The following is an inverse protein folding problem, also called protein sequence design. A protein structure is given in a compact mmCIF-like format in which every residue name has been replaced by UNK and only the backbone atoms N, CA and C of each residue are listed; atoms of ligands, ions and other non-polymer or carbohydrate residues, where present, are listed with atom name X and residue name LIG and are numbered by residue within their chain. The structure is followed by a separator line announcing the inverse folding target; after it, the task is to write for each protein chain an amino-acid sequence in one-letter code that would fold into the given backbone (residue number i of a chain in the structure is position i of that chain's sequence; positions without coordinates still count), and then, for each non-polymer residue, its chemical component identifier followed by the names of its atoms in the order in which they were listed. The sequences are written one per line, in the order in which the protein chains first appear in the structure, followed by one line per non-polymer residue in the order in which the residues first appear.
data_IF_684863513563
#
_entry.id   IF_684863513563
#
_cell.length_a   1.000
_cell.length_b   1.000
_cell.length_c   1.000
_cell.angle_alpha   90.00
_cell.angle_beta   90.00
_cell.angle_gamma   90.00
#
_symmetry.space_group_name_H-M   'P 1'
#
loop_
_entity.id
_entity.type
_entity.pdbx_description
1 polymer ?
#
# COMPACT_ATOMS: atom_id res chain seq x y z
N UNK A 1 -6.78 -1.07 13.76
CA UNK A 1 -6.55 -2.54 13.97
C UNK A 1 -5.59 -3.14 15.14
N UNK A 2 -5.47 -3.59 16.10
CA UNK A 2 -4.82 -3.76 17.28
C UNK A 2 -3.48 -4.15 16.69
N UNK A 3 -3.07 -5.43 15.36
CA UNK A 3 -1.73 -4.87 14.67
C UNK A 3 -1.05 -3.72 14.97
N UNK A 4 -1.76 -3.04 14.21
CA UNK A 4 -1.03 -1.53 13.97
C UNK A 4 -0.86 -0.56 14.54
N UNK A 5 -1.73 -0.91 15.73
CA UNK A 5 -1.37 -0.27 17.01
C UNK A 5 -0.24 -0.92 17.90
N UNK A 6 -0.31 -2.58 17.86
CA UNK A 6 0.99 -3.31 18.50
C UNK A 6 2.31 -2.84 17.93
N UNK A 7 2.08 -2.75 16.77
CA UNK A 7 3.41 -2.47 15.78
C UNK A 7 3.87 -0.96 16.13
N UNK A 8 3.22 -0.18 16.11
CA UNK A 8 3.48 1.47 16.20
C UNK A 8 4.17 1.27 17.56
N UNK A 9 3.55 0.86 18.81
CA UNK A 9 4.11 1.21 19.59
C UNK A 9 5.47 0.05 19.88
N UNK A 10 5.61 -1.18 19.33
CA UNK A 10 6.92 -1.42 18.97
C UNK A 10 8.14 -0.73 18.50
N UNK A 11 7.41 -0.26 17.32
CA UNK A 11 8.72 0.61 16.78
C UNK A 11 8.67 2.00 16.75
N UNK A 12 7.76 2.66 18.16
CA UNK A 12 8.05 4.30 17.67
C UNK A 12 8.58 4.94 18.43
N UNK A 13 9.69 4.14 19.32
CA UNK A 13 11.61 4.73 20.14
C UNK A 13 12.41 4.42 19.08
N UNK A 14 11.75 4.20 18.03
CA UNK A 14 13.02 3.66 16.39
C UNK A 14 12.07 4.25 14.92
N UNK A 15 10.99 4.90 15.15
CA UNK A 15 10.54 5.88 13.99
C UNK A 15 11.12 6.74 14.55
N UNK A 16 12.80 7.43 13.96
CA UNK A 16 13.51 8.60 14.40
C UNK A 16 13.09 9.38 13.44
N UNK A 17 12.53 9.68 12.14
CA UNK A 17 12.07 11.05 11.30
C UNK A 17 11.41 10.46 10.14
N UNK A 18 10.63 10.77 9.13
CA UNK A 18 10.11 10.26 7.98
C UNK A 18 9.10 9.56 7.88
N UNK A 19 8.56 8.98 6.74
CA UNK A 19 7.47 8.67 6.18
C UNK A 19 8.46 6.91 5.81
N UNK A 20 9.45 7.15 5.51
CA UNK A 20 10.80 6.46 4.89
C UNK A 20 10.48 5.35 5.88
N UNK A 21 10.92 5.65 7.47
CA UNK A 21 10.81 5.00 8.39
C UNK A 21 10.10 3.46 8.74
N UNK A 22 8.46 4.08 8.20
CA UNK A 22 7.63 3.81 8.45
C UNK A 22 7.67 2.16 6.69
N UNK A 23 7.71 3.00 5.70
CA UNK A 23 7.97 1.54 4.63
C UNK A 23 8.95 0.68 5.04
N UNK A 24 10.04 1.02 5.80
CA UNK A 24 10.87 -0.16 5.55
C UNK A 24 10.54 -1.00 6.98
N UNK A 25 10.12 -0.53 7.83
CA UNK A 25 10.09 -0.76 9.01
C UNK A 25 8.40 -1.88 8.17
N UNK A 26 7.80 -1.65 7.48
CA UNK A 26 6.40 -2.24 7.22
C UNK A 26 7.07 -3.20 6.09
N UNK A 27 7.98 -3.21 5.50
CA UNK A 27 8.73 -4.34 4.78
C UNK A 27 9.41 -5.19 5.59
N UNK A 28 9.99 -5.25 6.27
CA UNK A 28 11.01 -5.91 7.46
C UNK A 28 10.02 -6.91 8.09
N UNK A 29 8.56 -6.63 8.41
CA UNK A 29 7.84 -7.35 9.05
C UNK A 29 6.82 -7.90 7.98
N UNK A 30 6.58 -7.69 6.56
CA UNK A 30 6.17 -8.51 5.79
C UNK A 30 7.05 -9.63 5.35
N UNK A 31 7.97 -9.34 5.25
CA UNK A 31 8.95 -10.55 4.87
C UNK A 31 9.23 -11.48 5.71
N UNK A 32 8.87 -11.37 6.85
CA UNK A 32 9.05 -12.36 8.39
C UNK A 32 7.55 -13.16 7.92
N UNK A 33 6.83 -12.56 7.67
CA UNK A 33 5.47 -12.98 7.72
C UNK A 33 4.89 -14.18 6.66
N UNK A 34 4.42 -15.43 6.82
CA UNK A 34 4.04 -16.38 5.86
C UNK A 34 2.69 -16.36 5.59
N UNK A 35 2.09 -16.78 4.48
CA UNK A 35 0.49 -16.87 4.34
C UNK A 35 -0.77 -16.71 4.87
N UNK A 36 -0.46 -17.93 6.18
CA UNK A 36 -1.11 -18.28 7.18
C UNK A 36 -1.10 -16.68 7.91
N UNK A 37 -0.24 -15.99 8.24
CA UNK A 37 -0.07 -15.38 9.59
C UNK A 37 -0.68 -13.56 8.77
N UNK A 38 -0.41 -13.85 7.58
CA UNK A 38 -1.32 -12.59 6.56
C UNK A 38 -2.90 -13.10 6.92
N UNK A 39 -3.19 -14.16 6.62
CA UNK A 39 -4.68 -14.27 6.46
C UNK A 39 -5.16 -14.37 7.75
N UNK A 40 -4.23 -14.43 9.43
CA UNK A 40 -4.17 -14.11 10.54
C UNK A 40 -5.37 -12.33 10.88
N UNK A 41 -4.16 -11.93 10.20
CA UNK A 41 -4.53 -10.53 10.67
C UNK A 41 -5.53 -9.76 9.22
N UNK A 42 -5.59 -10.46 8.55
CA UNK A 42 -7.00 -9.85 7.55
C UNK A 42 -8.33 -10.64 8.56
N UNK A 43 -7.95 -11.60 9.23
CA UNK A 43 -9.39 -12.24 10.12
C UNK A 43 -9.02 -11.30 11.20
N UNK A 44 -8.44 -10.20 11.76
CA UNK A 44 -8.45 -9.24 12.83
C UNK A 44 -9.19 -8.32 12.54
N UNK A 45 -9.46 -7.81 11.30
CA UNK A 45 -9.69 -6.69 10.63
C UNK A 45 -11.21 -6.67 11.00
N UNK A 46 -11.30 -5.26 11.63
CA UNK A 46 -13.27 -4.53 11.24
C UNK A 46 -13.68 -4.65 9.73
N UNK A 47 -14.91 -4.94 9.69
CA UNK A 47 -15.51 -4.51 8.30
C UNK A 47 -14.89 -3.46 7.87
N UNK A 48 -15.12 -2.08 8.52
CA UNK A 48 -14.81 -1.24 7.21
C UNK A 48 -12.93 -0.89 7.40
N UNK A 49 -12.02 -1.83 8.02
CA UNK A 49 -10.70 -2.13 7.53
C UNK A 49 -10.86 -2.79 6.79
N UNK A 50 -11.49 -3.68 6.35
CA UNK A 50 -11.18 -5.04 5.76
C UNK A 50 -11.61 -4.06 4.33
N UNK A 51 -12.99 -3.44 4.64
CA UNK A 51 -13.50 -3.23 3.06
C UNK A 51 -12.15 -2.01 2.44
N UNK A 52 -11.21 -0.83 3.22
CA UNK A 52 -10.61 -0.40 3.01
C UNK A 52 -9.13 -1.10 2.43
N UNK A 53 -8.70 -2.00 2.66
CA UNK A 53 -7.45 -2.83 2.30
C UNK A 53 -8.10 -3.30 1.12
N UNK A 54 -9.44 -4.28 0.92
CA UNK A 54 -9.62 -4.72 -0.40
C UNK A 54 -10.30 -3.91 -1.38
N UNK A 55 -10.48 -2.85 -0.83
CA UNK A 55 -10.85 -1.36 -1.60
C UNK A 55 -9.61 -0.82 -2.08
N UNK A 56 -8.51 -0.51 -1.69
CA UNK A 56 -7.15 -0.21 -1.96
C UNK A 56 -6.83 -0.86 -2.86
N UNK A 57 -6.40 -2.39 -2.51
CA UNK A 57 -6.05 -3.37 -3.06
C UNK A 57 -6.58 -3.35 -4.94
N UNK A 58 -7.95 -3.48 -5.06
CA UNK A 58 -8.64 -3.50 -5.83
C UNK A 58 -7.99 -1.97 -6.65
N UNK A 59 -8.04 -1.19 -6.43
CA UNK A 59 -8.04 0.15 -6.65
C UNK A 59 -6.69 0.30 -7.39
N UNK A 60 -5.44 -0.32 -6.69
CA UNK A 60 -4.15 0.08 -6.97
C UNK A 60 -4.21 -1.13 -8.16
N UNK A 61 -4.77 -2.41 -8.44
CA UNK A 61 -4.62 -3.31 -9.35
C UNK A 61 -4.96 -2.86 -10.77
N UNK A 62 -5.98 -1.93 -11.01
CA UNK A 62 -6.89 -1.20 -11.88
C UNK A 62 -6.29 -0.38 -12.21
N UNK A 63 -5.73 0.70 -11.47
CA UNK A 63 -4.59 1.77 -11.83
C UNK A 63 -3.63 0.96 -12.73
N UNK A 64 -3.00 -0.20 -11.97
CA UNK A 64 -1.46 -0.80 -12.57
C UNK A 64 -2.00 -1.11 -13.51
N UNK A 65 -3.30 -1.89 -14.33
CA UNK A 65 -4.04 -2.58 -15.63
C UNK A 65 -4.15 -1.51 -16.44
N UNK A 66 -4.52 -0.17 -16.00
CA UNK A 66 -5.24 0.72 -17.11
C UNK A 66 -3.54 1.29 -17.96
N UNK A 67 -2.71 1.36 -17.01
CA UNK A 67 -1.81 2.05 -17.07
C UNK A 67 -0.28 1.02 -17.81
N UNK A 68 -0.80 -0.16 -18.23
CA UNK A 68 -0.55 -1.61 -18.88
C UNK A 68 -0.89 -1.40 -20.04
N UNK A 69 -2.12 -0.89 -19.95
CA UNK A 69 -3.35 -0.99 -21.54
C UNK A 69 -3.43 0.46 -21.99
N UNK A 70 -2.31 1.47 -21.35
CA UNK A 70 -2.70 3.06 -21.85
C UNK A 70 -3.84 3.46 -21.49
N UNK A 71 -4.71 2.92 -20.88
CA UNK A 71 -5.96 3.80 -20.45
C UNK A 71 -5.55 4.42 -19.67
N UNK A 72 -6.18 6.14 -19.78
CA UNK A 72 -5.86 7.06 -18.56
C UNK A 72 -4.50 8.07 -18.98
N UNK A 73 -3.62 7.86 -20.12
CA UNK A 73 -2.64 8.21 -20.94
C UNK A 73 -3.32 9.31 -21.41
N UNK A 74 -3.61 10.27 -20.95
CA UNK A 74 -3.65 12.01 -21.73
C UNK A 74 -2.74 12.06 -22.57
N UNK A 75 -2.75 12.09 -24.13
CA UNK A 75 -1.81 11.93 -24.67
C UNK A 75 -1.88 13.71 -24.78
N UNK A 76 -0.44 14.03 -24.22
CA UNK A 76 -0.16 15.54 -24.38
C UNK A 76 0.00 15.73 -25.76
N UNK A 77 -0.56 16.96 -26.15
CA UNK A 77 -0.60 17.44 -27.80
C UNK A 77 0.51 17.56 -27.80
N UNK A 78 1.11 16.32 -28.78
CA UNK A 78 2.49 16.87 -29.00
C UNK A 78 2.88 18.50 -29.34
N UNK A 79 3.53 18.78 -28.64
CA UNK A 79 3.83 20.26 -28.57
C UNK A 79 3.91 20.44 -29.77
N UNK A 80 3.48 20.91 -30.81
CA UNK A 80 4.05 21.11 -32.91
C UNK A 80 4.62 22.23 -32.18
N UNK A 81 6.33 21.67 -32.18
CA UNK A 81 7.57 22.28 -32.26
C UNK A 81 7.10 22.98 -33.83
N UNK A 82 6.54 24.01 -34.33
CA UNK A 82 6.59 25.01 -35.46
C UNK A 82 7.58 25.68 -35.39
N UNK A 83 8.15 25.19 -36.56
CA UNK A 83 9.75 25.94 -37.62
C UNK A 83 10.67 26.02 -36.69
#
# INVERSE_FOLDING_TARGET
MKFVDELYEYYKDRLTGDEEDAEVVTMSILEELDRHDLLQLIKEMDDDELMGMVGLFILESLKAKMAHEGLGQTKMPSASVVH
#
